data_IF_612491133334
#
_entry.id   IF_612491133334
#
_cell.length_a   1.000
_cell.length_b   1.000
_cell.length_c   1.000
_cell.angle_alpha   90.00
_cell.angle_beta   90.00
_cell.angle_gamma   90.00
#
_symmetry.space_group_name_H-M   'P 1'
#
loop_
_entity.id
_entity.type
_entity.pdbx_description
1 polymer ?
#
# COMPACT_ATOMS: atom_id res chain seq x y z
N UNK A 1 -90.80 -5.37 -1.72
CA UNK A 1 -90.08 -6.31 -2.28
C UNK A 1 -88.79 -5.88 -2.19
N UNK A 2 -87.77 -6.69 -0.68
CA UNK A 2 -86.71 -6.52 -0.08
C UNK A 2 -85.93 -7.34 -0.54
N UNK A 3 -85.06 -7.66 -1.45
CA UNK A 3 -84.21 -8.32 -1.81
C UNK A 3 -83.09 -8.39 -0.12
N UNK A 4 -82.57 -9.61 0.05
CA UNK A 4 -81.95 -9.79 1.26
C UNK A 4 -80.47 -10.69 0.48
N UNK A 5 -79.42 -9.67 0.25
CA UNK A 5 -78.07 -10.39 -0.20
C UNK A 5 -77.75 -11.22 0.85
N UNK A 6 -77.26 -12.42 1.03
CA UNK A 6 -76.33 -13.31 1.81
C UNK A 6 -74.75 -13.32 1.31
N UNK A 7 -74.05 -12.35 2.29
CA UNK A 7 -72.49 -12.47 2.21
C UNK A 7 -72.03 -13.49 2.29
N UNK A 8 -71.27 -14.69 1.89
CA UNK A 8 -70.52 -15.97 2.53
C UNK A 8 -69.46 -15.36 2.34
N UNK A 9 -68.83 -15.56 3.52
CA UNK A 9 -67.35 -15.56 4.04
C UNK A 9 -66.56 -16.60 3.79
N UNK A 10 -66.04 -16.10 2.76
CA UNK A 10 -65.03 -17.60 3.01
C UNK A 10 -63.70 -17.40 3.47
N UNK A 11 -63.56 -18.04 4.79
CA UNK A 11 -61.93 -18.12 5.21
C UNK A 11 -61.21 -18.82 4.64
N UNK A 12 -59.76 -18.76 4.22
CA UNK A 12 -58.91 -19.31 3.83
C UNK A 12 -57.62 -18.96 5.15
N UNK A 13 -57.71 -20.81 5.28
CA UNK A 13 -57.05 -21.33 6.76
C UNK A 13 -55.38 -21.29 5.76
N UNK A 14 -54.47 -20.38 5.99
CA UNK A 14 -53.20 -20.02 5.35
C UNK A 14 -52.33 -21.25 6.56
N UNK A 15 -51.96 -22.50 6.16
CA UNK A 15 -50.75 -23.36 6.94
C UNK A 15 -49.43 -22.55 6.37
N UNK A 16 -49.11 -21.66 7.49
CA UNK A 16 -47.47 -22.00 7.65
C UNK A 16 -46.73 -23.04 7.75
N UNK A 17 -46.02 -22.63 6.41
CA UNK A 17 -44.92 -24.40 6.46
C UNK A 17 -43.92 -23.52 7.23
N UNK A 18 -43.68 -24.54 8.43
CA UNK A 18 -42.02 -24.21 9.02
C UNK A 18 -41.20 -24.53 8.25
N UNK A 19 -40.10 -23.97 7.85
CA UNK A 19 -39.23 -24.33 7.52
C UNK A 19 -37.82 -24.07 7.68
N UNK A 20 -37.29 -25.50 7.91
CA UNK A 20 -36.08 -25.65 9.15
C UNK A 20 -35.14 -25.17 8.08
N UNK A 21 -34.24 -24.58 8.47
CA UNK A 21 -33.10 -24.05 7.90
C UNK A 21 -31.82 -25.26 7.56
N UNK A 22 -31.73 -25.51 6.85
CA UNK A 22 -30.34 -26.16 6.21
C UNK A 22 -29.06 -25.86 7.38
N UNK A 23 -29.48 -27.35 7.67
CA UNK A 23 -28.35 -27.36 8.70
C UNK A 23 -27.01 -27.95 8.33
N UNK A 24 -25.70 -27.22 8.24
CA UNK A 24 -24.38 -27.51 7.20
C UNK A 24 -23.99 -26.73 6.97
N UNK A 25 -24.09 -25.33 7.02
CA UNK A 25 -22.65 -24.19 6.79
C UNK A 25 -21.77 -24.95 6.81
N UNK A 26 -21.09 -25.68 6.09
CA UNK A 26 -19.74 -25.79 6.43
C UNK A 26 -18.32 -24.85 6.96
N UNK A 27 -18.05 -24.71 7.78
CA UNK A 27 -17.07 -23.51 8.51
C UNK A 27 -15.88 -23.63 7.81
N UNK A 28 -15.59 -22.87 6.40
CA UNK A 28 -14.59 -23.00 5.65
C UNK A 28 -13.33 -22.77 6.36
N UNK A 29 -12.31 -23.48 6.60
CA UNK A 29 -11.32 -23.43 7.75
C UNK A 29 -10.79 -21.96 6.67
N UNK A 30 -10.73 -21.26 7.67
CA UNK A 30 -10.45 -19.71 7.74
C UNK A 30 -8.98 -19.86 8.10
N UNK A 31 -7.95 -20.37 7.43
CA UNK A 31 -6.66 -21.03 7.83
C UNK A 31 -6.75 -19.60 8.54
N UNK A 32 -6.06 -19.07 9.56
CA UNK A 32 -5.73 -18.52 10.40
C UNK A 32 -4.71 -17.59 10.05
N UNK A 33 -5.38 -16.40 9.35
CA UNK A 33 -4.48 -15.30 8.90
C UNK A 33 -3.60 -15.18 10.02
N UNK A 34 -2.37 -15.61 9.94
CA UNK A 34 -0.86 -14.86 10.28
C UNK A 34 -0.88 -13.32 10.70
N UNK A 35 -0.93 -12.99 11.83
CA UNK A 35 -0.87 -11.40 12.25
C UNK A 35 0.39 -10.70 11.40
N UNK A 36 -0.15 -10.10 10.59
CA UNK A 36 1.26 -8.87 9.97
C UNK A 36 2.38 -8.18 11.12
N UNK A 37 3.25 -8.60 11.24
CA UNK A 37 4.70 -8.16 12.43
C UNK A 37 4.59 -6.76 12.01
N UNK A 38 4.80 -6.11 12.90
CA UNK A 38 5.43 -4.74 13.12
C UNK A 38 6.91 -4.84 13.28
N UNK A 39 7.21 -4.23 12.05
CA UNK A 39 8.49 -4.00 11.71
C UNK A 39 9.22 -1.94 12.12
N UNK A 40 10.27 -2.21 12.42
CA UNK A 40 11.11 -0.51 12.18
C UNK A 40 11.46 -0.36 10.82
N UNK A 41 11.42 0.87 10.47
CA UNK A 41 11.80 1.33 9.65
C UNK A 41 12.53 3.06 9.76
N UNK A 42 13.55 2.91 9.22
CA UNK A 42 14.69 4.37 10.36
C UNK A 42 15.31 5.03 8.84
N UNK A 43 15.88 5.85 9.02
CA UNK A 43 16.84 6.67 8.25
C UNK A 43 17.91 7.83 9.54
N UNK A 44 18.94 7.56 9.41
CA UNK A 44 19.77 8.56 9.94
C UNK A 44 19.68 10.12 9.72
N UNK A 45 19.08 9.88 8.60
CA UNK A 45 18.94 11.45 7.50
C UNK A 45 18.41 12.52 8.49
N UNK A 46 16.78 11.63 9.01
CA UNK A 46 15.80 12.73 10.09
C UNK A 46 15.31 11.79 10.94
N UNK A 47 14.37 12.31 12.00
CA UNK A 47 14.25 11.34 13.05
C UNK A 47 12.67 11.26 12.62
N UNK A 48 11.75 10.05 13.15
CA UNK A 48 10.51 10.13 12.34
C UNK A 48 9.26 11.17 12.68
N UNK A 49 8.70 11.54 11.69
CA UNK A 49 8.27 13.00 11.47
C UNK A 49 8.96 14.43 11.65
N UNK A 50 10.41 14.01 11.70
CA UNK A 50 11.14 15.36 11.28
C UNK A 50 11.47 15.75 9.45
N UNK A 51 11.84 16.69 9.48
CA UNK A 51 12.21 17.71 8.28
C UNK A 51 13.72 16.63 7.45
N UNK A 52 12.81 15.95 6.28
CA UNK A 52 13.46 15.54 5.43
C UNK A 52 15.11 16.75 4.25
N UNK A 53 15.87 16.04 5.05
CA UNK A 53 17.06 17.43 4.20
C UNK A 53 17.18 17.12 2.70
N UNK A 54 17.67 18.79 2.20
CA UNK A 54 17.04 19.20 0.73
C UNK A 54 17.90 18.37 -0.23
N UNK A 55 18.90 17.29 0.44
CA UNK A 55 19.75 17.04 -0.79
C UNK A 55 18.81 15.74 -0.93
N UNK A 56 18.61 15.01 -0.02
CA UNK A 56 17.00 13.82 -0.64
C UNK A 56 15.81 14.60 -1.31
N UNK A 57 15.91 16.06 -1.24
CA UNK A 57 14.23 16.15 -2.25
C UNK A 57 15.04 16.83 -3.78
N UNK A 58 13.75 17.25 -4.47
CA UNK A 58 14.14 17.74 -5.86
C UNK A 58 15.50 18.83 -5.84
N UNK A 59 14.85 19.73 -5.09
CA UNK A 59 15.92 20.74 -4.67
C UNK A 59 17.34 20.49 -4.70
N UNK A 60 17.74 19.34 -3.82
CA UNK A 60 19.22 18.78 -4.11
C UNK A 60 19.21 17.43 -4.56
N UNK A 61 18.57 17.18 -5.94
CA UNK A 61 19.29 16.55 -6.98
C UNK A 61 18.73 15.02 -6.55
N UNK A 62 17.44 15.15 -5.79
CA UNK A 62 16.93 13.29 -5.49
C UNK A 62 17.61 12.45 -5.34
N UNK A 63 18.70 13.04 -4.37
CA UNK A 63 18.80 11.82 -3.52
C UNK A 63 18.27 10.75 -2.86
N UNK A 64 18.11 9.46 -3.12
CA UNK A 64 17.64 8.55 -2.15
C UNK A 64 17.82 8.20 -0.86
N UNK A 65 17.23 8.59 0.15
CA UNK A 65 18.18 8.35 1.53
C UNK A 65 18.27 6.71 1.75
N UNK A 66 19.12 6.82 3.07
CA UNK A 66 19.54 4.97 3.18
C UNK A 66 18.31 5.33 4.32
N UNK A 67 18.26 3.58 3.83
CA UNK A 67 17.19 2.86 5.02
C UNK A 67 17.34 1.99 5.87
N UNK A 68 17.54 1.49 6.82
CA UNK A 68 17.30 0.66 7.49
C UNK A 68 15.84 0.10 8.15
N UNK A 69 15.79 -1.52 8.17
CA UNK A 69 14.74 -1.83 9.05
C UNK A 69 14.98 -3.17 10.01
N UNK A 70 14.03 -3.51 10.62
CA UNK A 70 14.45 -4.58 11.45
C UNK A 70 14.39 -6.37 10.57
N UNK A 71 14.48 -7.19 11.56
CA UNK A 71 14.51 -8.02 11.00
C UNK A 71 13.35 -8.78 10.26
N UNK A 72 13.18 -9.14 9.02
CA UNK A 72 12.22 -10.00 8.02
C UNK A 72 11.46 -10.65 9.14
N UNK A 73 9.92 -11.26 9.39
CA UNK A 73 9.34 -12.24 9.61
C UNK A 73 9.88 -13.25 9.09
N UNK A 74 9.29 -14.23 9.98
CA UNK A 74 9.56 -16.06 9.26
C UNK A 74 8.55 -16.16 7.72
N UNK A 75 8.81 -16.91 7.33
CA UNK A 75 8.75 -16.87 5.72
C UNK A 75 8.67 -15.81 4.91
N UNK A 76 9.57 -14.66 5.01
CA UNK A 76 9.48 -13.75 4.08
C UNK A 76 10.16 -13.64 2.90
N UNK A 77 9.82 -13.86 1.80
CA UNK A 77 10.05 -14.16 0.34
C UNK A 77 10.92 -12.49 -0.51
N UNK A 78 10.68 -11.24 -0.14
CA UNK A 78 10.84 -10.48 -0.63
C UNK A 78 10.39 -9.38 0.23
N UNK A 79 10.67 -8.23 0.11
CA UNK A 79 10.49 -7.17 1.23
C UNK A 79 9.73 -5.87 -0.33
N UNK A 80 8.85 -4.46 -0.16
CA UNK A 80 8.41 -3.88 -1.26
C UNK A 80 8.21 -2.72 -0.31
N UNK A 81 9.09 -1.39 -0.41
CA UNK A 81 8.96 -0.31 -0.24
C UNK A 81 8.27 0.44 -1.15
N UNK A 82 7.50 1.93 -0.67
CA UNK A 82 6.71 2.54 -0.85
C UNK A 82 7.08 3.99 -0.53
N UNK A 83 7.22 4.96 -1.02
CA UNK A 83 7.39 6.39 -0.70
C UNK A 83 6.57 7.08 -1.27
N UNK A 84 5.49 7.74 -0.77
CA UNK A 84 4.45 8.93 -1.20
C UNK A 84 4.26 10.00 -0.60
N UNK A 85 3.61 10.88 -1.22
CA UNK A 85 3.35 12.53 -0.66
C UNK A 85 1.64 12.20 -0.72
N UNK A 86 1.38 12.28 1.08
CA UNK A 86 0.19 11.80 0.84
C UNK A 86 -1.02 13.35 1.20
N UNK A 87 -0.46 14.16 1.27
CA UNK A 87 -0.87 15.87 0.68
C UNK A 87 -0.70 16.48 -0.24
N UNK A 88 -0.31 15.43 -1.41
CA UNK A 88 -0.06 15.47 -2.79
C UNK A 88 -1.86 14.96 -3.53
N UNK A 89 -1.97 15.69 -3.44
CA UNK A 89 -3.43 15.55 -4.30
C UNK A 89 -3.26 15.87 -5.47
N UNK A 90 -3.39 14.53 -6.49
CA UNK A 90 -3.65 13.84 -8.28
C UNK A 90 -4.61 13.56 -8.11
N UNK A 91 -5.34 13.29 -9.04
CA UNK A 91 -5.94 12.51 -9.74
C UNK A 91 -7.30 13.27 -9.26
N UNK A 92 -8.27 13.30 -8.88
CA UNK A 92 -9.91 13.92 -8.72
C UNK A 92 -9.82 14.16 -7.36
N UNK A 93 -8.06 14.67 -6.65
CA UNK A 93 -8.52 14.72 -4.93
C UNK A 93 -8.02 13.55 -4.63
N UNK A 94 -7.95 12.88 -4.73
CA UNK A 94 -8.20 11.27 -4.10
C UNK A 94 -7.10 10.32 -4.35
N UNK A 95 -6.05 10.50 -5.02
CA UNK A 95 -4.94 9.64 -4.82
C UNK A 95 -3.80 10.98 -4.66
N UNK A 96 -2.47 10.03 -3.74
CA UNK A 96 -1.41 10.55 -3.54
C UNK A 96 -0.30 10.33 -4.46
N UNK A 97 1.02 11.35 -4.67
CA UNK A 97 1.87 11.21 -5.15
C UNK A 97 3.04 10.23 -4.86
N UNK A 98 3.22 8.90 -6.47
CA UNK A 98 4.03 8.56 -5.90
C UNK A 98 5.37 8.73 -5.75
N UNK A 99 6.13 9.16 -5.08
CA UNK A 99 7.53 8.92 -5.12
C UNK A 99 8.87 8.33 -5.10
N UNK A 100 8.33 7.05 -4.40
CA UNK A 100 9.55 5.67 -5.22
C UNK A 100 8.50 4.43 -4.29
N UNK A 101 8.47 3.94 -5.59
CA UNK A 101 8.40 2.44 -5.13
C UNK A 101 9.28 1.26 -5.87
N UNK A 102 10.27 0.04 -4.71
CA UNK A 102 10.90 -0.37 -4.51
C UNK A 102 10.15 -2.25 -4.27
N UNK A 103 10.16 -2.86 -5.53
CA UNK A 103 9.96 -4.40 -5.14
C UNK A 103 10.97 -5.62 -5.44
N UNK A 104 10.61 -6.99 -4.88
CA UNK A 104 11.38 -7.71 -4.89
C UNK A 104 13.11 -7.73 -4.40
N UNK A 105 13.06 -6.20 -2.87
CA UNK A 105 13.76 -6.41 -2.35
C UNK A 105 14.04 -7.95 -1.88
N UNK A 106 15.68 -8.07 -1.81
CA UNK A 106 15.68 -9.97 -1.29
C UNK A 106 15.95 -9.79 0.18
N UNK A 107 15.17 -11.11 0.73
CA UNK A 107 14.81 -11.19 2.08
C UNK A 107 15.84 -11.04 3.36
N UNK A 108 17.13 -11.08 2.52
CA UNK A 108 18.13 -10.95 3.56
C UNK A 108 18.79 -9.72 3.60
N UNK A 109 18.06 -8.53 2.89
CA UNK A 109 18.29 -7.50 2.66
C UNK A 109 17.84 -6.47 4.10
N UNK A 110 18.73 -5.53 5.11
CA UNK A 110 18.40 -5.26 5.90
C UNK A 110 18.67 -3.42 6.05
N UNK A 111 18.71 -3.14 4.81
CA UNK A 111 18.87 -1.80 4.54
C UNK A 111 19.17 -1.94 2.88
N UNK A 112 18.98 -0.21 2.76
CA UNK A 112 19.20 0.49 1.30
C UNK A 112 20.20 1.70 1.75
N UNK A 113 21.11 1.34 0.53
CA UNK A 113 22.43 2.31 0.57
C UNK A 113 21.54 4.27 -0.13
N UNK A 114 22.13 5.02 0.78
CA UNK A 114 22.00 6.39 0.06
C UNK A 114 22.37 6.49 -1.44
N UNK A 115 21.25 6.94 -2.28
CA UNK A 115 21.79 7.30 -3.72
C UNK A 115 21.57 6.09 -4.74
N UNK A 116 20.86 5.43 -4.80
CA UNK A 116 20.05 4.34 -5.49
C UNK A 116 20.56 5.06 -6.83
N UNK A 117 20.89 4.13 -7.68
CA UNK A 117 21.35 4.30 -8.88
C UNK A 117 19.95 4.57 -9.94
N UNK A 118 19.60 5.77 -10.51
CA UNK A 118 18.12 5.10 -11.82
C UNK A 118 18.39 3.61 -12.62
N UNK A 119 17.22 3.27 -12.98
CA UNK A 119 17.11 1.90 -13.52
C UNK A 119 16.12 1.41 -13.36
N UNK A 120 15.47 1.33 -13.95
CA UNK A 120 13.88 0.17 -13.14
C UNK A 120 14.13 -1.66 -13.34
N UNK A 121 15.74 -2.29 -13.03
CA UNK A 121 15.74 -3.07 -12.29
C UNK A 121 17.35 -2.99 -12.01
N UNK A 122 17.27 -3.49 -10.57
CA UNK A 122 18.90 -3.50 -9.99
C UNK A 122 19.37 -4.85 -10.14
N UNK A 123 20.85 -4.57 -9.40
CA UNK A 123 21.57 -6.01 -9.48
C UNK A 123 21.16 -7.50 -9.07
N UNK A 124 20.54 -6.89 -7.98
CA UNK A 124 19.76 -7.85 -6.82
C UNK A 124 18.42 -8.56 -7.22
N UNK A 125 18.02 -7.83 -8.15
CA UNK A 125 16.74 -8.40 -8.84
C UNK A 125 15.86 -7.70 -8.56
N UNK A 126 16.13 -6.54 -8.02
CA UNK A 126 14.66 -5.27 -7.30
C UNK A 126 14.52 -4.36 -8.54
N UNK A 127 13.27 -4.15 -8.33
CA UNK A 127 12.66 -3.22 -9.42
C UNK A 127 11.81 -2.37 -8.41
N UNK A 128 12.34 -0.82 -9.33
CA UNK A 128 12.15 0.27 -8.76
C UNK A 128 11.29 1.05 -9.86
N UNK A 129 10.41 2.33 -9.49
CA UNK A 129 9.56 3.35 -10.02
C UNK A 129 9.30 4.26 -9.12
N UNK A 130 9.04 5.62 -9.89
CA UNK A 130 8.39 6.48 -9.37
C UNK A 130 7.35 7.15 -10.54
N UNK A 131 6.50 8.38 -9.91
CA UNK A 131 5.87 8.89 -11.27
C UNK A 131 6.48 9.75 -12.08
N UNK A 132 7.63 9.68 -11.82
CA UNK A 132 8.45 10.50 -13.24
C UNK A 132 9.36 9.29 -13.84
N UNK A 133 9.49 7.87 -13.54
CA UNK A 133 9.94 7.17 -14.00
C UNK A 133 10.97 6.22 -13.13
N UNK A 134 11.70 5.82 -13.67
CA UNK A 134 12.56 4.23 -12.86
C UNK A 134 13.90 4.89 -12.07
N UNK A 135 13.34 5.64 -10.73
CA UNK A 135 13.97 6.09 -9.94
C UNK A 135 13.49 6.82 -8.73
N UNK A 136 14.55 6.77 -7.38
CA UNK A 136 13.50 7.88 -6.39
C UNK A 136 13.61 9.52 -7.27
N UNK A 137 12.42 9.84 -6.66
CA UNK A 137 11.74 11.10 -6.82
C UNK A 137 11.78 11.79 -5.27
N UNK A 138 12.49 12.89 -5.08
CA UNK A 138 12.30 13.54 -3.78
C UNK A 138 11.52 14.39 -3.31
N UNK A 139 11.05 14.81 -2.42
CA UNK A 139 10.35 15.59 -2.01
C UNK A 139 9.95 17.40 -2.98
N UNK A 140 9.00 17.85 -2.73
CA UNK A 140 8.83 18.83 -3.74
C UNK A 140 8.08 20.05 -3.50
N UNK A 141 6.72 19.25 -2.20
CA UNK A 141 6.04 20.60 -1.96
C UNK A 141 6.35 21.82 -1.72
N UNK A 142 5.24 23.03 -2.60
CA UNK A 142 5.77 24.30 -2.80
C UNK A 142 6.42 25.17 -1.54
N UNK A 143 6.82 26.15 -1.95
CA UNK A 143 7.13 26.68 -0.68
C UNK A 143 5.77 27.98 0.22
N UNK A 144 4.76 27.45 -0.61
CA UNK A 144 3.63 28.65 -0.24
C UNK A 144 2.68 27.64 0.54
N UNK A 145 2.07 27.86 1.80
CA UNK A 145 1.56 26.14 2.42
C UNK A 145 2.43 25.39 3.51
N UNK A 146 1.60 24.44 4.69
CA UNK A 146 2.05 24.09 5.04
C UNK A 146 3.59 23.11 4.54
N UNK A 147 3.92 22.52 5.06
CA UNK A 147 5.00 21.43 4.87
C UNK A 147 4.27 19.79 4.54
N UNK A 148 4.16 19.02 3.31
CA UNK A 148 3.59 17.92 3.07
C UNK A 148 4.08 16.85 3.82
N UNK A 149 4.01 16.28 4.01
CA UNK A 149 4.03 14.50 4.73
C UNK A 149 4.72 13.52 3.44
N UNK A 150 5.90 13.16 4.04
CA UNK A 150 6.32 11.83 3.03
C UNK A 150 6.24 10.47 4.05
N UNK A 151 5.09 9.85 3.15
CA UNK A 151 5.37 8.40 4.40
C UNK A 151 6.38 7.24 3.81
N UNK A 152 7.44 6.55 3.94
CA UNK A 152 8.07 5.02 3.63
C UNK A 152 7.19 4.37 4.30
N UNK A 153 6.58 3.26 3.60
CA UNK A 153 5.95 2.24 4.27
C UNK A 153 7.15 0.98 3.60
N UNK A 154 7.37 0.12 4.43
CA UNK A 154 7.80 -1.10 4.34
C UNK A 154 6.91 -2.51 4.32
N UNK A 155 7.05 -3.07 3.47
CA UNK A 155 6.39 -4.48 3.58
C UNK A 155 7.22 -5.63 3.36
N UNK A 156 6.97 -6.76 4.28
CA UNK A 156 7.46 -7.90 3.79
C UNK A 156 6.46 -8.57 3.59
N UNK A 157 6.78 -9.45 2.36
CA UNK A 157 5.82 -10.63 1.66
C UNK A 157 6.64 -11.49 1.41
N UNK A 158 5.40 -12.67 1.68
CA UNK A 158 6.04 -14.06 1.48
C UNK A 158 5.88 -14.48 -0.07
N UNK A 159 6.18 -13.79 -0.82
CA UNK A 159 5.74 -13.42 -2.26
C UNK A 159 7.37 -12.84 -3.07
N UNK A 160 7.28 -13.14 -4.15
CA UNK A 160 8.14 -12.55 -5.03
C UNK A 160 7.09 -11.94 -6.20
N UNK A 161 7.21 -10.96 -6.63
CA UNK A 161 6.25 -9.86 -7.29
C UNK A 161 6.64 -9.94 -9.15
N UNK A 162 5.68 -10.87 -10.04
CA UNK A 162 6.73 -10.48 -11.04
C UNK A 162 5.18 -9.52 -11.84
N UNK A 163 5.92 -8.08 -11.57
CA UNK A 163 5.15 -7.01 -12.34
C UNK A 163 6.39 -6.13 -13.01
N UNK A 164 7.20 -6.20 -14.32
CA UNK A 164 7.64 -5.49 -14.90
C UNK A 164 8.37 -3.77 -14.66
N UNK A 165 9.36 -3.52 -14.63
CA UNK A 165 9.56 -2.01 -13.87
C UNK A 165 8.90 -1.07 -14.91
N UNK A 166 8.89 -1.34 -15.92
CA UNK A 166 8.83 -0.72 -17.31
C UNK A 166 7.49 -1.72 -18.64
N UNK A 167 6.96 -0.51 -19.00
CA UNK A 167 5.98 -1.06 -20.20
C UNK A 167 4.61 -0.49 -19.84
N UNK A 168 4.71 -0.18 -18.49
CA UNK A 168 3.27 0.29 -18.17
C UNK A 168 3.57 1.65 -17.31
N UNK A 169 2.22 2.41 -17.66
CA UNK A 169 2.11 3.48 -16.54
C UNK A 169 2.36 3.65 -15.35
N UNK A 170 3.14 4.21 -14.23
CA UNK A 170 3.09 4.55 -13.33
C UNK A 170 2.02 3.47 -11.96
N UNK A 171 1.52 4.34 -12.38
CA UNK A 171 -0.30 4.37 -11.93
C UNK A 171 -0.45 2.62 -12.03
N UNK A 172 0.22 2.19 -13.30
CA UNK A 172 -0.80 1.19 -13.39
C UNK A 172 0.15 0.15 -12.60
N UNK A 173 1.08 0.35 -12.95
CA UNK A 173 2.15 -0.91 -12.50
C UNK A 173 2.14 -0.62 -10.88
N UNK A 174 1.74 0.45 -9.99
CA UNK A 174 2.06 0.47 -8.93
C UNK A 174 0.37 -0.03 -8.02
N UNK A 175 -0.52 0.26 -8.91
CA UNK A 175 -1.26 -0.95 -8.67
C UNK A 175 -1.61 -2.62 -9.10
N UNK A 176 -0.59 -3.13 -9.95
CA UNK A 176 -0.57 -4.44 -10.19
C UNK A 176 0.80 -4.69 -8.71
N UNK A 177 1.64 -4.23 -8.56
CA UNK A 177 2.15 -4.18 -7.63
C UNK A 177 1.64 -4.72 -6.16
N UNK A 178 0.16 -3.93 -5.98
CA UNK A 178 -0.33 -3.56 -4.50
C UNK A 178 -1.08 -5.05 -5.03
N UNK A 179 -1.93 -5.17 -5.91
CA UNK A 179 -2.64 -6.27 -6.24
C UNK A 179 -1.99 -7.26 -5.52
N UNK A 180 -0.80 -7.65 -6.54
CA UNK A 180 0.29 -8.56 -5.90
C UNK A 180 0.19 -9.15 -4.93
N UNK A 181 0.60 -7.71 -3.97
CA UNK A 181 0.97 -8.00 -2.60
C UNK A 181 0.31 -8.80 -1.67
N UNK A 182 -1.85 -8.48 -2.40
CA UNK A 182 -2.78 -8.84 -1.46
C UNK A 182 -2.59 -10.20 -0.86
N UNK A 183 -3.01 -10.50 0.49
CA UNK A 183 -3.08 -11.55 1.14
C UNK A 183 -1.48 -12.38 1.50
N UNK A 184 -0.20 -11.52 0.81
CA UNK A 184 1.10 -11.73 1.11
C UNK A 184 2.03 -11.05 2.37
N UNK A 185 1.36 -9.81 2.69
CA UNK A 185 2.10 -9.29 3.95
C UNK A 185 2.06 -10.07 4.97
N UNK A 186 3.71 -10.08 5.29
CA UNK A 186 3.63 -10.71 6.77
C UNK A 186 4.63 -9.36 7.90
N UNK A 187 4.84 -8.68 7.08
CA UNK A 187 5.24 -7.58 8.31
C UNK A 187 5.13 -6.39 7.93
N UNK A 188 5.03 -4.86 8.68
CA UNK A 188 4.84 -3.75 7.90
C UNK A 188 5.52 -2.51 8.89
N UNK A 189 6.45 -1.77 8.23
CA UNK A 189 6.86 -1.15 9.27
C UNK A 189 6.73 0.47 8.10
N UNK A 190 6.66 1.43 9.03
CA UNK A 190 6.46 3.11 8.11
C UNK A 190 7.75 4.16 9.34
N UNK A 191 7.88 5.26 8.12
CA UNK A 191 8.83 6.56 8.74
C UNK A 191 8.01 7.43 7.80
N UNK A 192 7.55 8.68 8.08
CA UNK A 192 7.36 9.77 8.34
C UNK A 192 8.36 10.83 7.81
N UNK A 193 8.79 11.97 6.75
CA UNK A 193 9.32 13.20 6.58
C UNK A 193 8.50 13.99 6.16
N UNK A 194 8.76 15.06 6.53
CA UNK A 194 7.95 16.51 6.39
C UNK A 194 8.96 17.19 5.40
N UNK A 195 8.59 17.98 4.53
CA UNK A 195 9.42 18.84 3.76
C UNK A 195 8.10 19.74 2.96
N UNK A 196 8.97 20.75 2.70
CA UNK A 196 8.77 22.41 1.82
C UNK A 196 9.84 23.09 1.47
N UNK A 197 9.78 23.21 0.21
CA UNK A 197 10.94 24.38 -0.63
C UNK A 197 10.86 25.41 0.32
N UNK A 198 12.27 26.11 0.39
CA UNK A 198 12.99 27.65 0.82
C UNK A 198 11.37 28.38 -0.03
N UNK A 199 11.32 29.18 0.78
CA UNK A 199 10.70 30.72 -0.27
C UNK A 199 11.69 31.33 -1.38
#
# INVERSE_FOLDING_TARGET
>A
MRLSLCVIALAFATSAAAQTPPAGGRAGNQGRRRPIEVMTLTTKAWEDGGRIPAKHAQPGHDVSPALSWSAAPEGTASFVLIAHDVDGATGNGTDDVLHWMVWNLPAATTSLPEGIPHGGQRADGSRQISVSGPYYRGPAAPASGPPHHYVFELFAVDTVIDVPAVGAAPAATRAAVLAAMAGHVRGKGALVGTFKRAP
#
